data_IF_553298981729
#
_entry.id   IF_553298981729
#
_cell.length_a   1.000
_cell.length_b   1.000
_cell.length_c   1.000
_cell.angle_alpha   90.00
_cell.angle_beta   90.00
_cell.angle_gamma   90.00
#
_symmetry.space_group_name_H-M   'P 1'
#
loop_
_entity.id
_entity.type
_entity.pdbx_description
1 polymer ?
#
# COMPACT_ATOMS: atom_id res chain seq x y z
N UNK A 1 19.25 82.94 45.09
CA UNK A 1 18.30 83.20 44.19
C UNK A 1 18.26 82.17 43.29
N UNK A 2 17.41 81.52 42.64
CA UNK A 2 16.61 80.69 41.50
C UNK A 2 17.91 80.35 40.51
N UNK A 3 18.48 79.22 39.83
CA UNK A 3 17.64 78.20 40.03
C UNK A 3 18.80 77.05 38.59
N UNK A 4 18.59 75.48 38.67
CA UNK A 4 18.47 74.67 37.68
C UNK A 4 18.75 73.85 38.27
N UNK A 5 17.94 72.54 37.84
CA UNK A 5 18.43 71.37 37.71
C UNK A 5 17.26 70.36 37.36
N UNK A 6 17.26 69.64 36.08
CA UNK A 6 16.36 69.01 35.32
C UNK A 6 15.58 68.09 35.68
N UNK A 7 14.46 67.62 35.01
CA UNK A 7 13.99 67.14 35.34
C UNK A 7 13.60 65.48 34.18
N UNK A 8 13.87 64.59 35.17
CA UNK A 8 14.16 62.91 34.80
C UNK A 8 12.68 62.73 34.85
N UNK A 9 12.06 62.14 33.93
CA UNK A 9 10.78 60.98 34.07
C UNK A 9 11.28 59.73 33.98
N UNK A 10 10.13 59.29 34.67
CA UNK A 10 10.30 57.77 35.10
C UNK A 10 8.97 57.21 34.50
N UNK A 11 8.93 56.00 33.70
CA UNK A 11 8.20 55.04 33.12
C UNK A 11 7.88 54.11 33.62
N UNK A 12 6.41 53.76 34.64
CA UNK A 12 6.23 52.85 35.22
C UNK A 12 5.90 51.86 34.34
N UNK A 13 6.47 50.45 34.31
CA UNK A 13 6.23 49.39 33.54
C UNK A 13 4.92 48.84 33.97
N UNK A 14 4.05 48.59 33.26
CA UNK A 14 2.37 47.58 33.81
C UNK A 14 2.84 46.30 33.50
N UNK A 15 2.87 45.71 34.64
CA UNK A 15 3.00 43.13 34.57
C UNK A 15 1.89 43.55 33.64
N UNK A 16 1.42 42.81 33.20
CA UNK A 16 0.11 42.79 32.07
C UNK A 16 0.24 40.85 32.45
N UNK A 17 -0.76 40.60 33.65
CA UNK A 17 -0.53 39.03 33.85
C UNK A 17 -1.58 38.41 33.07
N UNK A 18 -1.06 37.79 32.14
CA UNK A 18 -2.07 36.72 30.74
C UNK A 18 -2.45 35.67 31.62
N UNK A 19 -3.81 35.66 31.70
CA UNK A 19 -4.30 34.44 32.92
C UNK A 19 -4.02 33.17 30.97
N UNK A 20 -3.53 32.42 31.09
CA UNK A 20 -3.70 31.51 30.86
C UNK A 20 -4.90 30.58 30.80
N UNK A 21 -6.15 30.90 30.15
CA UNK A 21 -7.13 30.19 30.23
C UNK A 21 -7.13 28.73 30.14
N UNK A 22 -6.35 27.82 30.41
CA UNK A 22 -6.53 26.52 30.13
C UNK A 22 -8.17 26.29 29.80
N UNK A 23 -8.14 26.11 28.52
CA UNK A 23 -9.68 25.24 28.02
C UNK A 23 -9.91 24.07 28.26
N UNK A 24 -10.38 23.82 29.29
CA UNK A 24 -10.24 22.12 29.72
C UNK A 24 -10.75 21.46 28.42
N UNK A 25 -10.41 20.56 27.40
CA UNK A 25 -10.78 19.32 26.97
C UNK A 25 -11.98 18.53 28.10
N UNK A 26 -13.17 19.51 27.69
CA UNK A 26 -14.22 18.26 28.43
C UNK A 26 -15.06 17.75 27.23
N UNK A 27 -14.33 16.52 27.01
CA UNK A 27 -14.80 15.37 26.14
C UNK A 27 -15.89 14.85 26.09
N UNK A 28 -16.93 15.50 26.19
CA UNK A 28 -18.50 14.84 26.03
C UNK A 28 -18.76 13.84 25.73
N UNK A 29 -18.47 13.85 24.13
CA UNK A 29 -18.46 12.71 23.20
C UNK A 29 -16.73 12.02 23.26
N UNK A 30 -16.97 11.10 23.58
CA UNK A 30 -16.15 9.82 23.16
C UNK A 30 -16.49 9.30 22.09
N UNK A 31 -16.03 9.40 21.19
CA UNK A 31 -15.85 8.84 19.66
C UNK A 31 -15.39 7.15 19.55
N UNK A 32 -16.36 6.23 19.64
CA UNK A 32 -15.67 4.71 19.38
C UNK A 32 -15.88 4.18 18.10
N UNK A 33 -16.60 4.94 16.82
CA UNK A 33 -16.25 3.98 15.90
C UNK A 33 -15.00 4.50 15.25
N UNK A 34 -14.90 3.47 14.45
CA UNK A 34 -13.52 3.26 13.69
C UNK A 34 -13.93 4.26 12.68
N UNK A 35 -12.90 4.93 12.14
CA UNK A 35 -12.12 5.40 10.82
C UNK A 35 -11.99 4.89 9.60
N UNK A 36 -11.84 3.34 10.13
CA UNK A 36 -11.48 2.42 8.96
C UNK A 36 -12.83 1.03 9.15
N UNK A 37 -13.85 1.00 8.33
CA UNK A 37 -15.00 0.40 8.64
C UNK A 37 -14.65 -0.92 7.91
N UNK A 38 -14.52 -2.26 8.15
CA UNK A 38 -14.21 -3.12 7.78
C UNK A 38 -15.36 -3.55 6.48
N UNK A 39 -15.83 -4.02 5.37
CA UNK A 39 -16.95 -4.44 4.54
C UNK A 39 -17.51 -5.68 5.38
N UNK A 40 -18.50 -5.67 5.46
CA UNK A 40 -19.27 -7.47 5.73
C UNK A 40 -20.81 -7.57 4.84
N UNK A 41 -20.69 -8.70 4.89
CA UNK A 41 -21.92 -8.78 3.86
C UNK A 41 -23.20 -8.23 4.02
N UNK A 42 -23.76 -7.67 5.08
CA UNK A 42 -24.87 -7.19 5.62
C UNK A 42 -24.92 -6.00 5.11
N UNK A 43 -23.96 -5.45 4.77
CA UNK A 43 -23.56 -3.65 4.74
C UNK A 43 -23.77 -2.85 6.17
N UNK A 44 -24.12 -3.72 7.24
CA UNK A 44 -24.63 -2.83 8.44
C UNK A 44 -23.17 -2.42 9.26
N UNK A 45 -23.12 -1.31 9.61
CA UNK A 45 -21.94 -0.94 10.59
C UNK A 45 -22.63 0.08 11.58
N UNK A 46 -22.14 -0.56 13.23
CA UNK A 46 -22.51 0.04 14.54
C UNK A 46 -21.90 1.56 14.51
N UNK A 47 -22.55 2.99 14.38
CA UNK A 47 -21.70 3.85 14.89
C UNK A 47 -21.84 3.62 16.52
N UNK A 48 -21.07 4.47 17.50
CA UNK A 48 -21.22 4.43 19.18
C UNK A 48 -20.55 5.50 19.11
N UNK A 49 -20.72 6.23 20.57
CA UNK A 49 -20.07 7.25 21.10
C UNK A 49 -20.65 6.37 22.79
N UNK A 50 -19.46 7.41 23.34
CA UNK A 50 -19.70 6.97 25.10
C UNK A 50 -19.70 8.92 25.47
N UNK A 51 -20.96 8.96 26.18
CA UNK A 51 -21.30 10.37 27.02
C UNK A 51 -20.49 10.49 28.28
N UNK A 52 -20.08 11.43 28.42
CA UNK A 52 -18.97 11.86 29.87
C UNK A 52 -19.41 13.21 30.14
N UNK A 53 -19.77 12.90 30.74
CA UNK A 53 -20.77 14.52 31.91
C UNK A 53 -19.61 14.78 32.78
N UNK A 54 -18.94 15.86 32.97
CA UNK A 54 -18.22 16.62 34.01
C UNK A 54 -19.23 16.84 35.61
N UNK A 55 -20.52 17.35 35.45
CA UNK A 55 -21.02 17.52 35.74
C UNK A 55 -22.35 16.70 36.91
N UNK A 56 -22.28 16.89 37.83
CA UNK A 56 -22.89 16.51 38.63
C UNK A 56 -24.68 16.32 38.55
N UNK A 57 -24.79 17.67 38.19
CA UNK A 57 -26.59 18.37 37.92
C UNK A 57 -26.85 17.90 36.54
N UNK A 58 -26.55 16.90 35.71
CA UNK A 58 -27.31 16.18 35.13
C UNK A 58 -28.43 15.48 35.42
N UNK A 59 -29.19 15.30 34.29
CA UNK A 59 -30.71 14.25 35.02
C UNK A 59 -30.64 13.12 34.04
N UNK A 60 -30.26 12.13 34.93
CA UNK A 60 -29.42 10.94 33.83
C UNK A 60 -31.08 10.42 33.04
N UNK A 61 -32.04 10.05 33.32
CA UNK A 61 -32.84 9.84 32.55
C UNK A 61 -33.62 11.07 31.51
N UNK A 62 -33.09 12.18 31.32
CA UNK A 62 -33.31 13.10 30.19
C UNK A 62 -32.59 12.84 29.34
N UNK A 63 -31.56 11.64 29.08
CA UNK A 63 -30.33 12.06 28.00
C UNK A 63 -30.80 11.35 27.06
N UNK A 64 -30.76 11.96 25.88
CA UNK A 64 -31.19 11.13 24.42
C UNK A 64 -30.25 11.34 23.85
N UNK A 65 -29.66 10.77 22.11
CA UNK A 65 -28.86 10.65 21.55
C UNK A 65 -29.12 10.48 20.16
N UNK A 66 -28.43 10.91 19.18
CA UNK A 66 -29.05 10.81 18.01
C UNK A 66 -27.51 10.63 17.05
N UNK A 67 -27.72 10.51 15.95
CA UNK A 67 -26.88 10.24 15.10
C UNK A 67 -27.01 10.85 13.21
N UNK A 68 -26.75 11.99 13.05
CA UNK A 68 -26.68 12.30 11.59
C UNK A 68 -26.06 11.85 10.38
N UNK A 69 -26.35 11.27 9.75
CA UNK A 69 -25.37 10.62 8.52
C UNK A 69 -25.94 10.94 7.39
N UNK A 70 -25.11 11.48 6.55
CA UNK A 70 -25.45 12.47 5.46
C UNK A 70 -26.30 13.39 5.03
N UNK A 71 -26.58 13.74 6.50
CA UNK A 71 -27.54 14.84 6.42
C UNK A 71 -28.93 14.26 6.90
N UNK A 72 -29.27 13.19 7.38
CA UNK A 72 -30.48 12.29 7.88
C UNK A 72 -30.64 12.03 9.61
N UNK A 73 -31.27 12.32 9.95
CA UNK A 73 -30.70 12.28 11.45
C UNK A 73 -31.36 10.95 11.99
N UNK A 74 -31.01 10.16 12.67
CA UNK A 74 -31.33 8.89 13.23
C UNK A 74 -31.20 8.71 14.86
N UNK A 75 -32.55 8.01 15.33
CA UNK A 75 -32.24 7.83 17.03
C UNK A 75 -31.68 6.76 17.54
N UNK A 76 -30.70 7.07 17.86
CA UNK A 76 -29.97 6.33 18.93
C UNK A 76 -30.44 5.36 19.65
N UNK A 77 -30.03 4.08 20.29
CA UNK A 77 -30.38 3.14 21.13
C UNK A 77 -29.33 3.49 22.17
N UNK A 78 -29.92 3.19 23.64
CA UNK A 78 -28.71 2.99 24.90
C UNK A 78 -28.08 1.45 24.83
N UNK A 79 -26.89 1.19 25.00
CA UNK A 79 -26.43 0.50 24.89
C UNK A 79 -26.20 -0.05 26.24
N UNK A 80 -25.36 0.59 27.23
CA UNK A 80 -25.15 0.54 28.40
C UNK A 80 -25.03 1.81 29.33
N UNK A 81 -25.57 1.47 30.72
CA UNK A 81 -25.43 2.94 31.62
C UNK A 81 -24.37 3.22 32.53
N UNK A 82 -23.50 2.53 32.41
CA UNK A 82 -21.77 2.85 32.85
C UNK A 82 -20.72 1.89 32.28
N UNK A 83 -20.22 2.86 31.31
CA UNK A 83 -20.02 4.01 31.12
C UNK A 83 -21.38 4.02 30.04
N UNK A 84 -21.80 5.47 29.76
CA UNK A 84 -23.19 5.24 29.06
C UNK A 84 -22.73 5.96 28.11
N UNK A 85 -23.22 4.24 27.25
CA UNK A 85 -22.69 4.10 25.55
C UNK A 85 -23.87 4.17 24.39
N UNK A 86 -24.21 5.20 23.45
CA UNK A 86 -25.31 5.14 23.06
C UNK A 86 -24.99 4.35 21.24
N UNK A 87 -25.46 3.30 20.76
CA UNK A 87 -25.24 3.00 19.38
C UNK A 87 -26.42 3.18 18.16
N UNK A 88 -26.10 2.79 17.06
CA UNK A 88 -27.03 2.54 16.10
C UNK A 88 -26.36 1.99 14.60
N UNK A 89 -26.74 0.81 14.07
CA UNK A 89 -26.77 0.12 13.26
C UNK A 89 -27.19 1.33 11.86
N UNK A 90 -26.25 1.30 11.56
CA UNK A 90 -26.12 1.80 9.84
C UNK A 90 -25.95 1.05 8.73
N UNK A 91 -27.10 0.91 7.78
CA UNK A 91 -26.89 0.33 6.34
C UNK A 91 -25.79 1.40 5.18
N UNK A 92 -24.91 1.32 5.07
CA UNK A 92 -24.52 1.57 4.34
C UNK A 92 -24.62 1.49 2.51
N UNK A 93 -24.91 2.51 1.74
CA UNK A 93 -25.87 1.90 0.46
C UNK A 93 -24.33 1.15 -0.49
N UNK A 94 -24.65 0.11 -1.40
CA UNK A 94 -23.98 -0.22 -2.50
C UNK A 94 -23.27 0.52 -3.05
N UNK A 95 -21.80 0.95 -2.87
CA UNK A 95 -20.81 1.70 -4.06
C UNK A 95 -20.29 2.63 -2.67
N UNK A 96 -20.63 3.19 -1.75
CA UNK A 96 -20.10 4.31 -0.43
C UNK A 96 -19.09 3.63 -0.52
N UNK A 97 -17.88 4.64 -0.08
CA UNK A 97 -16.53 4.16 0.49
C UNK A 97 -16.24 5.15 1.45
N UNK A 98 -17.06 6.39 1.69
CA UNK A 98 -16.86 6.89 2.64
C UNK A 98 -18.40 7.52 3.31
N UNK A 99 -18.56 7.50 4.88
CA UNK A 99 -19.53 7.89 5.31
C UNK A 99 -19.02 9.17 6.46
N UNK A 100 -20.03 10.26 5.98
CA UNK A 100 -19.99 11.12 7.68
C UNK A 100 -20.79 11.72 8.23
N UNK A 101 -20.72 11.89 9.56
CA UNK A 101 -21.56 11.69 10.49
C UNK A 101 -21.12 12.84 11.94
N UNK A 102 -22.10 13.09 12.49
CA UNK A 102 -21.84 13.37 13.64
C UNK A 102 -23.32 13.42 14.97
N UNK A 103 -22.92 13.22 16.06
CA UNK A 103 -23.35 13.13 17.28
C UNK A 103 -23.74 14.05 17.65
N UNK A 104 -25.81 13.79 18.14
CA UNK A 104 -26.19 14.49 19.19
C UNK A 104 -26.50 14.22 20.29
N UNK A 105 -26.34 15.48 21.72
CA UNK A 105 -26.89 14.71 22.51
C UNK A 105 -27.67 16.00 23.02
N UNK A 106 -29.12 15.30 23.99
CA UNK A 106 -30.14 16.13 24.19
C UNK A 106 -30.43 16.04 25.66
N UNK A 107 -30.04 16.57 26.60
CA UNK A 107 -29.90 16.28 28.00
C UNK A 107 -30.47 17.44 28.87
N UNK A 108 -31.12 17.72 30.24
CA UNK A 108 -31.25 18.56 31.09
C UNK A 108 -30.84 18.36 31.90
N UNK A 109 -30.13 19.56 32.31
CA UNK A 109 -29.69 19.45 33.87
C UNK A 109 -30.18 20.74 34.48
N UNK A 110 -29.47 20.74 35.88
CA UNK A 110 -30.61 21.83 36.84
C UNK A 110 -29.03 22.81 37.21
N UNK A 111 -29.51 24.24 36.94
CA UNK A 111 -29.01 24.95 37.64
C UNK A 111 -29.67 25.89 38.49
N UNK A 112 -29.14 26.34 39.41
CA UNK A 112 -29.81 26.95 40.25
C UNK A 112 -30.66 26.70 40.72
N UNK A 113 -31.60 25.37 40.81
CA UNK A 113 -32.86 24.70 41.09
C UNK A 113 -33.39 24.54 40.10
N UNK A 114 -32.95 25.47 39.04
CA UNK A 114 -33.98 24.93 37.50
C UNK A 114 -33.57 24.25 36.55
N UNK A 115 -34.40 23.63 35.92
CA UNK A 115 -34.18 22.26 34.89
C UNK A 115 -34.16 22.99 33.38
N UNK A 116 -33.02 22.98 32.73
CA UNK A 116 -32.88 23.29 31.74
C UNK A 116 -32.80 22.45 30.68
N UNK A 117 -33.13 22.36 29.62
CA UNK A 117 -32.83 21.19 28.25
C UNK A 117 -31.25 21.91 27.88
N UNK A 118 -30.39 20.84 27.05
CA UNK A 118 -29.60 22.03 26.41
C UNK A 118 -29.47 20.49 25.00
N UNK A 119 -29.07 20.55 24.11
CA UNK A 119 -28.50 20.04 22.66
C UNK A 119 -26.86 20.79 22.39
N UNK A 120 -26.28 19.29 22.39
CA UNK A 120 -24.30 19.32 22.09
C UNK A 120 -24.23 18.68 20.75
N UNK A 121 -23.62 19.25 19.91
CA UNK A 121 -23.26 18.26 18.67
C UNK A 121 -21.49 17.73 19.04
N UNK A 122 -21.13 16.42 18.77
CA UNK A 122 -19.89 16.06 18.50
C UNK A 122 -19.11 16.82 17.29
N UNK A 123 -17.67 16.93 17.73
CA UNK A 123 -17.09 17.25 16.48
C UNK A 123 -15.47 16.91 16.18
N UNK A 124 -15.11 16.29 15.29
CA UNK A 124 -13.90 15.80 16.04
C UNK A 124 -12.68 17.16 16.53
N UNK A 125 -11.66 16.40 16.81
CA UNK A 125 -10.50 17.21 17.16
C UNK A 125 -10.08 18.65 16.63
N UNK A 126 -10.21 18.65 14.95
CA UNK A 126 -10.09 20.12 14.21
C UNK A 126 -11.92 20.72 13.98
N UNK A 127 -12.88 20.51 14.49
CA UNK A 127 -13.91 20.78 14.63
C UNK A 127 -14.52 20.73 13.23
N UNK A 128 -14.43 19.85 12.69
CA UNK A 128 -14.69 18.59 11.36
C UNK A 128 -15.77 17.92 11.68
N UNK A 129 -16.78 17.44 11.02
CA UNK A 129 -17.29 16.19 10.85
C UNK A 129 -16.66 14.90 11.12
N UNK A 130 -17.10 13.56 11.36
CA UNK A 130 -16.78 12.64 11.90
C UNK A 130 -16.79 11.88 10.20
N UNK A 131 -15.69 11.44 10.02
CA UNK A 131 -15.47 10.36 8.72
C UNK A 131 -15.54 8.47 9.04
N UNK A 132 -16.13 8.06 8.33
CA UNK A 132 -15.85 6.64 8.08
C UNK A 132 -15.24 5.86 7.04
N UNK A 133 -14.11 5.78 6.57
CA UNK A 133 -13.62 4.62 5.28
C UNK A 133 -14.26 3.18 5.72
N UNK A 134 -14.93 2.96 4.52
CA UNK A 134 -15.12 1.43 4.26
C UNK A 134 -14.10 1.05 3.30
N UNK A 135 -13.11 0.54 4.25
CA UNK A 135 -11.89 -0.15 3.27
C UNK A 135 -12.36 -1.65 3.05
N UNK A 136 -12.58 -1.65 1.78
CA UNK A 136 -12.79 -2.76 1.47
C UNK A 136 -11.87 -3.40 0.44
N UNK A 137 -10.31 -2.74 0.54
CA UNK A 137 -9.24 -3.77 -0.22
C UNK A 137 -8.52 -5.02 0.42
N UNK A 138 -8.31 -6.05 -0.45
CA UNK A 138 -7.66 -7.12 0.02
C UNK A 138 -7.18 -7.85 -0.79
N UNK A 139 -6.11 -8.54 -0.68
CA UNK A 139 -5.42 -9.66 -1.17
C UNK A 139 -5.74 -10.98 -0.04
N UNK A 140 -6.41 -11.73 -1.31
CA UNK A 140 -7.05 -13.03 -0.23
C UNK A 140 -6.13 -14.18 -0.83
N UNK A 141 -5.78 -14.49 -1.90
CA UNK A 141 -5.26 -15.79 -2.48
C UNK A 141 -4.25 -16.17 -3.82
N UNK A 142 -3.21 -16.14 -3.74
CA UNK A 142 -2.30 -16.74 -4.60
C UNK A 142 -3.20 -17.55 -5.69
N UNK A 143 -3.31 -17.96 -6.26
CA UNK A 143 -3.74 -19.12 -7.27
C UNK A 143 -2.80 -20.83 -7.58
N UNK A 144 -1.06 -19.97 -7.21
CA UNK A 144 -0.16 -20.40 -7.10
C UNK A 144 0.61 -19.88 -6.25
N UNK A 145 1.23 -20.19 -4.99
CA UNK A 145 2.82 -19.63 -4.43
C UNK A 145 3.94 -19.91 -4.78
N UNK A 146 4.18 -20.60 -5.56
CA UNK A 146 5.72 -20.85 -6.58
C UNK A 146 5.47 -20.59 -7.72
N UNK A 147 6.59 -20.59 -8.80
CA UNK A 147 6.78 -20.62 -10.17
C UNK A 147 8.10 -20.35 -10.47
N UNK A 148 8.44 -20.70 -11.92
CA UNK A 148 9.93 -19.80 -12.04
C UNK A 148 9.15 -18.05 -12.87
N UNK A 149 10.51 -17.76 -13.41
CA UNK A 149 10.12 -16.53 -13.40
C UNK A 149 9.89 -16.32 -14.77
N UNK A 150 8.78 -15.12 -14.95
CA UNK A 150 8.28 -15.38 -16.83
C UNK A 150 7.14 -15.49 -16.36
N UNK A 151 6.82 -16.55 -15.50
CA UNK A 151 5.38 -16.84 -15.34
C UNK A 151 4.42 -16.27 -14.79
N UNK A 152 2.97 -16.47 -15.41
CA UNK A 152 1.57 -15.85 -15.34
C UNK A 152 1.03 -16.28 -13.98
N UNK A 153 0.78 -15.64 -12.69
CA UNK A 153 0.38 -15.67 -11.79
C UNK A 153 -0.86 -14.76 -11.35
N UNK A 154 -1.52 -15.54 -11.08
CA UNK A 154 -3.01 -14.77 -10.54
C UNK A 154 -3.14 -14.83 -8.91
N UNK A 155 -4.06 -13.47 -8.63
CA UNK A 155 -3.86 -12.63 -7.50
C UNK A 155 -5.51 -12.92 -6.96
N UNK A 156 -6.21 -13.14 -6.16
CA UNK A 156 -7.73 -12.77 -6.26
C UNK A 156 -7.36 -12.33 -5.02
N UNK A 157 -8.75 -11.54 -4.80
CA UNK A 157 -9.09 -10.68 -3.62
C UNK A 157 -10.32 -9.78 -4.03
N UNK A 158 -10.36 -8.54 -3.71
CA UNK A 158 -11.25 -7.61 -3.32
C UNK A 158 -10.91 -6.16 -3.75
N UNK A 159 -11.77 -5.28 -4.30
CA UNK A 159 -11.28 -3.83 -4.74
C UNK A 159 -9.53 -3.52 -4.91
N UNK A 160 -9.81 -4.19 -5.96
CA UNK A 160 -8.65 -4.21 -7.14
C UNK A 160 -8.69 -2.95 -8.03
N UNK A 161 -7.76 -2.56 -8.55
CA UNK A 161 -8.20 -1.10 -9.53
C UNK A 161 -7.13 -1.35 -10.70
N UNK A 162 -7.14 -0.46 -12.16
CA UNK A 162 -6.29 -0.63 -12.73
C UNK A 162 -4.51 0.34 -12.47
N UNK A 163 -4.51 0.94 -11.49
CA UNK A 163 -3.41 1.47 -10.45
C UNK A 163 -2.22 0.56 -9.70
N UNK A 164 -3.12 -0.05 -9.76
CA UNK A 164 -2.56 -1.74 -8.78
C UNK A 164 -1.70 -2.54 -9.44
N UNK A 165 -0.61 -2.25 -7.98
CA UNK A 165 0.91 -3.16 -9.17
C UNK A 165 1.13 -4.24 -7.69
N UNK A 166 1.61 -5.65 -8.57
CA UNK A 166 2.24 -6.44 -7.27
C UNK A 166 3.65 -6.35 -7.19
N UNK A 167 3.85 -6.70 -5.72
CA UNK A 167 5.29 -6.59 -5.56
C UNK A 167 5.52 -7.68 -5.02
N UNK A 168 7.23 -8.03 -5.47
CA UNK A 168 7.39 -9.67 -4.80
C UNK A 168 9.03 -9.12 -4.36
N UNK A 169 9.19 -9.62 -3.20
CA UNK A 169 10.41 -8.99 -2.69
C UNK A 169 10.68 -7.53 -2.48
N UNK A 170 10.41 -6.95 -2.87
CA UNK A 170 10.58 -5.62 -2.56
C UNK A 170 10.49 -5.54 -4.42
N UNK A 171 10.40 -6.11 -5.41
CA UNK A 171 10.43 -6.13 -6.90
C UNK A 171 9.12 -5.62 -7.77
N UNK A 172 8.60 -4.58 -8.38
CA UNK A 172 7.92 -4.79 -8.72
C UNK A 172 7.24 -5.76 -10.08
N UNK A 173 6.29 -5.90 -10.14
CA UNK A 173 5.42 -7.07 -11.26
C UNK A 173 4.88 -6.88 -12.40
N UNK A 174 5.09 -6.93 -13.45
CA UNK A 174 4.30 -6.79 -14.53
C UNK A 174 2.80 -7.39 -13.98
N UNK A 175 1.79 -6.30 -14.02
CA UNK A 175 0.96 -6.00 -13.14
C UNK A 175 -0.49 -5.95 -14.59
N UNK A 176 -1.20 -7.07 -14.11
CA UNK A 176 -2.59 -6.65 -15.14
C UNK A 176 -3.65 -7.24 -13.95
N UNK A 177 -4.90 -6.10 -14.24
CA UNK A 177 -5.70 -6.00 -13.49
C UNK A 177 -6.68 -6.09 -14.11
N UNK A 178 -7.18 -7.50 -13.99
CA UNK A 178 -8.61 -7.28 -14.80
C UNK A 178 -9.72 -7.92 -14.46
N UNK A 179 -9.85 -7.59 -13.04
CA UNK A 179 -11.15 -7.30 -12.42
C UNK A 179 -11.07 -6.40 -11.30
N UNK A 180 -11.81 -6.24 -10.47
CA UNK A 180 -11.64 -5.85 -8.89
C UNK A 180 -11.61 -6.64 -8.19
N UNK A 181 -11.37 -7.60 -8.32
CA UNK A 181 -11.22 -9.08 -7.56
C UNK A 181 -10.24 -10.30 -7.89
N UNK A 182 -9.76 -9.98 -9.12
CA UNK A 182 -8.47 -10.75 -9.79
C UNK A 182 -7.41 -9.74 -10.74
N UNK A 183 -6.43 -10.32 -10.05
CA UNK A 183 -4.96 -9.34 -10.65
C UNK A 183 -3.93 -10.26 -11.38
N UNK A 184 -3.88 -10.90 -12.58
CA UNK A 184 -2.66 -11.35 -12.88
C UNK A 184 -1.64 -10.53 -12.68
N UNK A 185 -0.07 -11.35 -12.81
CA UNK A 185 1.34 -10.55 -12.47
C UNK A 185 2.24 -11.83 -13.23
N UNK A 186 3.07 -11.23 -13.74
CA UNK A 186 4.33 -11.98 -14.60
C UNK A 186 5.30 -12.41 -13.36
N UNK A 187 5.83 -13.05 -12.98
CA UNK A 187 6.82 -13.34 -11.43
C UNK A 187 8.33 -12.77 -12.45
N UNK A 188 8.70 -12.14 -11.54
CA UNK A 188 9.83 -10.78 -11.89
C UNK A 188 11.55 -11.23 -11.40
N UNK A 189 12.37 -11.09 -11.95
CA UNK A 189 13.45 -11.98 -12.32
C UNK A 189 14.51 -12.14 -11.11
N UNK A 190 13.20 -12.73 -10.22
CA UNK A 190 14.27 -12.99 -8.70
C UNK A 190 15.35 -14.29 -8.68
N UNK A 191 16.02 -14.29 -7.87
CA UNK A 191 16.82 -15.15 -7.67
C UNK A 191 16.01 -16.55 -6.86
N UNK A 192 16.39 -17.83 -7.84
CA UNK A 192 15.36 -18.98 -7.57
C UNK A 192 16.03 -19.17 -6.44
N UNK A 193 15.12 -20.40 -5.91
CA UNK A 193 15.15 -21.32 -4.81
C UNK A 193 14.88 -21.02 -3.22
N UNK A 194 14.20 -19.49 -3.52
CA UNK A 194 13.66 -18.57 -2.23
C UNK A 194 12.36 -18.06 -2.43
N UNK A 195 12.09 -17.99 -1.03
CA UNK A 195 10.77 -17.13 -0.79
C UNK A 195 10.76 -15.81 -0.55
N UNK A 196 9.81 -15.08 -0.81
CA UNK A 196 9.55 -13.67 -1.30
C UNK A 196 8.17 -13.27 -0.53
N UNK A 197 8.52 -12.34 0.13
CA UNK A 197 6.75 -11.67 0.59
C UNK A 197 6.40 -11.03 -0.51
N UNK A 198 5.29 -11.25 -1.23
CA UNK A 198 3.90 -10.69 -2.28
C UNK A 198 3.13 -9.55 -1.39
N UNK A 199 2.84 -8.15 -1.64
CA UNK A 199 2.19 -7.34 -1.44
C UNK A 199 1.78 -6.67 -2.56
N UNK A 200 0.34 -5.73 -2.36
CA UNK A 200 0.31 -5.45 -3.83
C UNK A 200 -0.26 -4.49 -3.29
N UNK A 201 0.35 -3.31 -3.96
CA UNK A 201 1.03 -1.93 -3.87
C UNK A 201 -0.38 -1.10 -4.95
N UNK A 202 -1.20 -0.15 -3.92
CA UNK A 202 -1.89 0.97 -3.77
C UNK A 202 -1.64 2.35 -4.04
N UNK A 203 -2.74 3.07 -4.10
CA UNK A 203 -2.21 4.47 -3.93
C UNK A 203 -1.84 4.90 -2.26
N UNK A 204 -2.50 4.06 -1.85
CA UNK A 204 -2.74 4.83 -0.21
C UNK A 204 -2.14 3.62 0.57
N UNK A 205 -1.80 2.17 0.41
CA UNK A 205 -1.58 1.22 1.09
C UNK A 205 -0.91 0.46 0.39
N UNK A 206 -0.22 -1.02 1.15
CA UNK A 206 0.29 -2.02 0.85
C UNK A 206 -0.36 -2.97 1.13
N UNK A 207 -1.28 -4.14 0.58
CA UNK A 207 -1.97 -5.17 1.30
C UNK A 207 -0.99 -6.56 0.90
N UNK A 208 -0.98 -7.12 2.22
CA UNK A 208 -0.37 -8.30 1.84
C UNK A 208 -1.42 -9.69 1.37
N UNK A 209 -0.32 -9.66 0.65
CA UNK A 209 -1.10 -11.20 -0.71
C UNK A 209 0.08 -12.57 -0.14
N UNK A 210 0.42 -12.68 0.86
CA UNK A 210 1.19 -13.79 1.33
C UNK A 210 2.66 -13.78 0.97
N UNK A 211 3.01 -14.77 0.78
CA UNK A 211 4.61 -15.06 0.36
C UNK A 211 4.94 -16.31 -1.22
N UNK A 212 5.50 -16.25 -1.72
CA UNK A 212 5.49 -16.61 -3.20
C UNK A 212 7.62 -17.63 -2.98
N UNK A 213 7.42 -18.47 -3.72
CA UNK A 213 8.49 -19.46 -3.82
C UNK A 213 8.83 -19.32 -4.84
N UNK A 214 10.08 -18.75 -5.68
CA UNK A 214 10.63 -18.66 -7.11
C UNK A 214 11.48 -19.76 -7.27
N UNK A 215 10.87 -20.53 -8.14
CA UNK A 215 11.66 -21.87 -8.84
C UNK A 215 12.91 -21.03 -10.08
N UNK A 216 13.69 -22.02 -9.93
CA UNK A 216 14.57 -22.09 -11.14
C UNK A 216 14.26 -22.41 -12.55
N UNK A 217 14.30 -21.26 -13.75
CA UNK A 217 13.79 -21.61 -14.84
C UNK A 217 15.23 -22.06 -15.90
N UNK A 218 15.00 -22.25 -16.84
CA UNK A 218 16.12 -23.08 -17.79
C UNK A 218 16.50 -22.12 -18.96
N UNK A 219 17.34 -21.49 -19.08
CA UNK A 219 17.85 -20.85 -20.43
C UNK A 219 18.26 -22.02 -21.67
N UNK A 220 17.61 -21.66 -22.69
CA UNK A 220 18.40 -22.46 -24.22
C UNK A 220 18.87 -22.03 -24.84
N UNK A 221 19.61 -22.73 -25.93
CA UNK A 221 20.65 -22.19 -26.68
C UNK A 221 20.84 -23.20 -27.61
N UNK A 222 20.80 -22.02 -29.42
CA UNK A 222 20.77 -23.00 -30.14
C UNK A 222 21.70 -22.21 -31.24
N UNK A 223 23.02 -22.66 -31.70
CA UNK A 223 23.36 -23.74 -31.50
C UNK A 223 23.70 -24.30 -29.52
N UNK A 224 23.99 -25.63 -29.61
CA UNK A 224 24.55 -26.23 -27.88
C UNK A 224 26.60 -25.68 -28.35
N UNK A 225 26.74 -25.62 -29.61
CA UNK A 225 28.26 -25.29 -29.42
C UNK A 225 28.13 -24.75 -30.46
N UNK A 226 29.88 -23.90 -30.61
CA UNK A 226 29.92 -23.02 -31.61
C UNK A 226 31.42 -23.42 -32.11
N UNK A 227 30.71 -23.93 -33.89
CA UNK A 227 32.98 -24.03 -34.75
C UNK A 227 32.82 -22.85 -34.90
N UNK A 228 33.60 -21.90 -35.42
CA UNK A 228 33.86 -20.59 -36.49
C UNK A 228 34.79 -20.73 -36.66
N UNK A 229 35.38 -20.36 -37.85
CA UNK A 229 36.64 -19.29 -38.72
C UNK A 229 36.76 -18.07 -38.22
N UNK A 230 37.98 -17.55 -38.36
CA UNK A 230 38.48 -16.11 -38.01
C UNK A 230 37.76 -14.73 -38.56
N UNK A 231 36.95 -14.10 -38.42
CA UNK A 231 36.11 -13.08 -39.28
C UNK A 231 34.46 -13.81 -39.41
N UNK A 232 34.45 -14.91 -38.96
CA UNK A 232 32.91 -15.76 -39.47
C UNK A 232 32.39 -15.23 -38.29
N UNK A 233 30.55 -15.02 -38.78
CA UNK A 233 29.80 -14.78 -37.98
C UNK A 233 28.68 -15.53 -37.81
N UNK A 234 28.06 -16.89 -36.96
CA UNK A 234 27.35 -17.18 -36.46
C UNK A 234 25.88 -16.74 -35.19
N UNK A 235 24.96 -17.10 -35.91
CA UNK A 235 23.96 -16.81 -35.33
C UNK A 235 23.54 -17.89 -34.05
N UNK A 236 23.59 -17.01 -32.98
CA UNK A 236 23.61 -17.73 -31.56
C UNK A 236 21.82 -17.34 -31.33
N UNK A 237 21.22 -18.40 -30.71
CA UNK A 237 19.72 -18.03 -30.11
C UNK A 237 19.88 -18.60 -28.49
N UNK A 238 19.28 -17.15 -27.90
CA UNK A 238 19.25 -17.28 -26.32
C UNK A 238 17.77 -17.50 -26.28
N UNK A 239 17.14 -18.38 -25.70
CA UNK A 239 15.55 -18.48 -25.20
C UNK A 239 15.43 -19.48 -23.98
N UNK A 240 14.23 -18.51 -23.54
CA UNK A 240 13.25 -19.00 -22.02
C UNK A 240 12.00 -19.89 -22.19
N UNK A 241 11.93 -19.92 -21.42
CA UNK A 241 10.40 -20.81 -21.10
C UNK A 241 9.75 -20.25 -20.84
N UNK A 242 9.21 -18.80 -20.67
CA UNK A 242 8.17 -17.70 -20.25
C UNK A 242 8.73 -16.20 -21.25
N UNK A 243 7.90 -15.55 -21.17
CA UNK A 243 7.78 -14.26 -21.09
C UNK A 243 9.11 -13.26 -20.39
N UNK A 244 9.88 -12.36 -21.05
CA UNK A 244 10.90 -11.52 -20.23
C UNK A 244 10.16 -11.15 -19.44
N UNK A 245 10.45 -10.41 -18.10
CA UNK A 245 9.42 -9.65 -17.51
C UNK A 245 10.06 -8.10 -18.00
N UNK A 246 8.73 -7.30 -16.93
CA UNK A 246 9.20 -5.50 -17.14
C UNK A 246 10.69 -5.64 -17.41
N UNK A 247 11.03 -4.46 -18.90
CA UNK A 247 12.39 -4.10 -18.71
C UNK A 247 13.66 -5.16 -19.19
N UNK A 248 12.76 -6.37 -19.74
CA UNK A 248 13.61 -7.47 -20.49
C UNK A 248 14.56 -8.38 -19.24
N UNK A 249 15.25 -9.23 -20.09
CA UNK A 249 16.07 -9.73 -19.41
C UNK A 249 17.52 -9.77 -19.89
N UNK A 250 18.62 -9.49 -19.33
CA UNK A 250 19.77 -9.14 -19.51
C UNK A 250 20.82 -10.48 -19.30
N UNK A 251 20.89 -11.25 -19.98
CA UNK A 251 21.89 -12.15 -19.90
C UNK A 251 23.37 -12.25 -19.93
N UNK A 252 24.09 -12.42 -18.69
CA UNK A 252 25.44 -12.31 -18.69
C UNK A 252 26.06 -13.35 -19.48
N UNK A 253 26.96 -12.64 -20.55
CA UNK A 253 27.87 -13.44 -21.03
C UNK A 253 29.46 -13.62 -20.69
N UNK A 254 29.98 -14.60 -20.09
CA UNK A 254 31.47 -14.65 -19.94
C UNK A 254 31.90 -15.76 -20.64
N UNK A 255 33.47 -14.98 -21.35
CA UNK A 255 34.31 -16.58 -22.09
C UNK A 255 35.65 -16.74 -20.94
N UNK A 256 36.25 -18.06 -21.62
CA UNK A 256 37.63 -17.80 -20.82
C UNK A 256 38.80 -17.70 -22.29
N UNK A 257 38.14 -17.36 -23.19
CA UNK A 257 38.96 -17.45 -24.75
C UNK A 257 38.50 -15.62 -25.07
N UNK A 258 38.74 -14.62 -24.46
CA UNK A 258 38.05 -12.73 -24.89
C UNK A 258 38.67 -12.52 -26.03
N UNK A 259 40.05 -13.28 -26.38
CA UNK A 259 40.41 -12.63 -27.76
C UNK A 259 39.54 -13.73 -28.89
N UNK A 260 39.06 -14.41 -28.70
CA UNK A 260 38.32 -15.42 -29.97
C UNK A 260 37.07 -15.10 -29.92
N UNK A 261 36.21 -14.98 -29.25
CA UNK A 261 35.20 -14.35 -29.04
C UNK A 261 34.41 -12.96 -28.96
N UNK A 262 34.08 -12.40 -30.27
CA UNK A 262 33.67 -11.32 -30.34
C UNK A 262 32.01 -11.10 -30.15
N UNK A 263 31.09 -10.79 -29.15
CA UNK A 263 29.58 -10.62 -29.11
C UNK A 263 29.52 -9.66 -28.37
N UNK A 264 28.19 -8.88 -28.90
CA UNK A 264 27.37 -7.98 -28.14
C UNK A 264 27.08 -8.20 -26.84
N UNK A 265 26.69 -7.22 -25.93
CA UNK A 265 24.97 -7.62 -24.96
C UNK A 265 23.83 -8.54 -25.29
N UNK A 266 23.81 -9.13 -24.20
CA UNK A 266 22.72 -10.02 -24.47
C UNK A 266 21.10 -9.55 -23.74
N UNK A 267 20.08 -9.10 -24.09
CA UNK A 267 18.91 -8.43 -23.82
C UNK A 267 18.49 -9.62 -24.39
N UNK A 268 16.79 -10.16 -23.62
CA UNK A 268 15.68 -10.44 -24.30
C UNK A 268 14.89 -9.49 -23.89
N UNK A 269 13.93 -8.91 -25.10
CA UNK A 269 13.12 -8.05 -24.85
C UNK A 269 12.05 -8.13 -23.41
N UNK A 270 11.19 -6.97 -23.37
CA UNK A 270 10.01 -7.22 -22.97
C UNK A 270 9.12 -8.29 -23.57
N UNK A 271 8.53 -9.22 -23.14
CA UNK A 271 7.19 -10.03 -23.88
C UNK A 271 8.09 -10.88 -24.44
N UNK A 272 9.56 -10.62 -25.08
CA UNK A 272 9.45 -11.92 -25.88
C UNK A 272 10.16 -13.24 -24.65
N UNK A 273 10.54 -14.11 -26.07
CA UNK A 273 11.17 -15.30 -25.20
C UNK A 273 12.38 -15.59 -26.17
N UNK A 274 12.91 -15.14 -26.50
CA UNK A 274 13.98 -15.12 -27.77
C UNK A 274 15.05 -13.98 -27.68
N UNK A 275 16.45 -14.04 -28.31
CA UNK A 275 16.76 -12.93 -28.66
C UNK A 275 18.16 -13.85 -29.73
N UNK A 276 18.13 -13.21 -30.89
CA UNK A 276 19.40 -13.21 -32.25
C UNK A 276 20.82 -12.67 -31.32
N UNK A 277 21.48 -13.59 -31.38
CA UNK A 277 22.78 -13.11 -31.15
C UNK A 277 23.82 -13.13 -32.25
N UNK A 278 24.74 -12.15 -32.58
CA UNK A 278 25.88 -12.38 -33.42
C UNK A 278 26.98 -12.50 -32.75
N UNK A 279 27.83 -13.80 -33.03
CA UNK A 279 28.84 -14.13 -32.62
C UNK A 279 29.90 -13.94 -33.67
N UNK A 280 31.08 -13.41 -33.39
CA UNK A 280 31.95 -13.43 -34.40
C UNK A 280 33.32 -14.02 -34.18
N UNK A 281 33.90 -14.68 -34.46
CA UNK A 281 35.25 -15.60 -34.27
C UNK A 281 36.65 -14.39 -34.52
N UNK A 282 37.32 -14.43 -33.38
CA UNK A 282 38.18 -13.82 -33.54
C UNK A 282 39.58 -14.28 -33.44
N UNK A 283 40.59 -14.57 -32.53
CA UNK A 283 41.80 -15.16 -32.46
C UNK A 283 41.42 -17.30 -32.46
N UNK A 284 42.06 -17.33 -33.13
CA UNK A 284 42.21 -18.88 -33.00
C UNK A 284 42.49 -19.51 -31.65
N UNK A 285 41.59 -20.63 -30.88
CA UNK A 285 41.25 -21.00 -29.85
C UNK A 285 40.35 -21.86 -29.89
N UNK A 286 40.05 -22.77 -28.14
CA UNK A 286 39.16 -23.23 -27.69
C UNK A 286 38.64 -22.84 -26.23
N UNK A 287 37.08 -23.22 -26.44
CA UNK A 287 37.17 -22.75 -24.45
C UNK A 287 35.72 -22.84 -24.46
N UNK A 288 35.15 -21.72 -23.92
CA UNK A 288 34.04 -21.65 -23.70
C UNK A 288 32.59 -20.49 -23.62
N UNK A 289 31.81 -20.26 -23.44
CA UNK A 289 31.15 -19.16 -23.52
C UNK A 289 30.10 -19.89 -21.96
N UNK A 290 29.88 -18.99 -21.12
CA UNK A 290 29.03 -18.97 -20.11
C UNK A 290 27.68 -18.18 -19.86
N UNK A 291 26.88 -18.63 -19.80
CA UNK A 291 25.75 -17.53 -19.87
C UNK A 291 24.96 -17.95 -18.09
N UNK A 292 24.26 -16.92 -17.98
CA UNK A 292 23.76 -16.85 -16.66
C UNK A 292 22.74 -15.34 -17.05
N UNK A 293 21.71 -15.21 -16.03
CA UNK A 293 20.35 -14.55 -15.87
C UNK A 293 19.65 -14.59 -14.93
N UNK A 294 18.97 -13.31 -14.25
CA UNK A 294 18.80 -13.73 -12.67
C UNK A 294 17.40 -15.00 -12.53
N UNK A 295 17.28 -15.86 -11.77
CA UNK A 295 16.21 -16.60 -12.06
C UNK A 295 16.23 -17.63 -12.92
N UNK A 296 17.41 -18.13 -13.50
CA UNK A 296 17.40 -18.76 -14.53
C UNK A 296 19.23 -19.92 -14.34
N UNK A 297 19.15 -21.46 -14.14
CA UNK A 297 20.21 -22.00 -14.21
C UNK A 297 21.66 -21.52 -15.54
N UNK A 298 22.52 -21.43 -15.00
CA UNK A 298 23.88 -21.09 -15.78
C UNK A 298 24.05 -22.49 -17.25
N UNK A 299 24.04 -21.96 -18.35
CA UNK A 299 24.01 -22.66 -19.58
C UNK A 299 25.75 -22.22 -20.08
N UNK A 300 26.62 -23.84 -20.28
CA UNK A 300 27.58 -23.69 -20.85
C UNK A 300 28.06 -23.83 -22.58
N UNK A 301 27.98 -22.91 -23.35
CA UNK A 301 28.57 -22.96 -24.58
C UNK A 301 29.74 -23.46 -25.13
N UNK A 302 30.49 -24.74 -25.39
CA UNK A 302 31.64 -24.72 -26.08
C UNK A 302 32.08 -24.20 -27.23
N UNK A 303 33.07 -23.72 -27.47
CA UNK A 303 33.31 -22.39 -28.81
C UNK A 303 34.73 -23.29 -29.55
N UNK A 304 34.93 -23.65 -30.67
CA UNK A 304 36.29 -23.13 -31.23
C UNK A 304 36.02 -22.04 -31.95
N UNK A 305 36.93 -21.83 -32.19
CA UNK A 305 37.49 -20.49 -33.51
C UNK A 305 38.85 -21.61 -34.07
N UNK A 306 38.54 -21.73 -35.15
CA UNK A 306 39.89 -21.89 -36.57
C UNK A 306 40.50 -20.63 -37.38
N UNK A 307 41.84 -20.86 -37.82
CA UNK A 307 41.87 -19.80 -38.89
C UNK A 307 41.21 -20.08 -40.12
#
# INVERSE_FOLDING_TARGET
>A
MKRFKGKTWVCVGTLALMGLTFSGCNNLFNNYTPTQLRQNASGIYTFSFAAKFDATNVVEDSVEAQIVIDGDTYQMQKASDEPLIFTYDFKVQPGESEVKYYYILKYDYINSGIRKTTIKDSFNETGDLFYANLTNRYASELVSNRGPVGSRIALIGRGFSAGDTVVIGGQEAQTTVNTPRDIEFVVPPLQPGRTYNVTVRTADSELDAGTFRVDAAQLQVQPQNLSLYAGEIKLMVVEVGGEAPAGGLTIDAMTDIPDSVIMPEIVIPEGARSVNVNVEGGDSGTGIIELSAPGYNTVTVPVEVQE
#
